data_IF_989050924963
#
_entry.id   IF_989050924963
#
_cell.length_a   1.000
_cell.length_b   1.000
_cell.length_c   1.000
_cell.angle_alpha   90.00
_cell.angle_beta   90.00
_cell.angle_gamma   90.00
#
_symmetry.space_group_name_H-M   'P 1'
#
loop_
_entity.id
_entity.type
_entity.pdbx_description
1 polymer ?
#
# COMPACT_ATOMS: atom_id res chain seq x y z
N UNK A 1 -21.97 8.18 21.41
CA UNK A 1 -21.03 9.11 21.00
C UNK A 1 -21.16 8.74 19.48
N UNK A 2 -20.20 7.89 18.74
CA UNK A 2 -20.58 7.31 17.41
C UNK A 2 -21.74 7.84 16.91
N UNK A 3 -22.61 7.30 17.58
CA UNK A 3 -23.92 7.63 16.45
C UNK A 3 -24.11 9.10 16.63
N UNK A 4 -24.02 9.98 17.42
CA UNK A 4 -24.05 11.26 17.39
C UNK A 4 -23.13 12.34 16.61
N UNK A 5 -22.18 11.43 16.32
CA UNK A 5 -21.75 11.96 15.44
C UNK A 5 -21.67 11.47 14.07
N UNK A 6 -22.15 10.42 13.45
CA UNK A 6 -22.64 10.26 12.76
C UNK A 6 -24.09 10.68 12.19
N UNK A 7 -25.04 10.73 13.17
CA UNK A 7 -26.60 11.44 13.17
C UNK A 7 -26.39 13.46 12.73
N UNK A 8 -25.07 13.82 13.65
CA UNK A 8 -24.62 14.56 13.08
C UNK A 8 -23.79 15.28 11.73
N UNK A 9 -22.87 14.11 11.14
CA UNK A 9 -22.54 14.22 9.65
C UNK A 9 -23.97 14.18 8.65
N UNK A 10 -24.68 13.12 9.35
CA UNK A 10 -26.07 13.00 8.19
C UNK A 10 -26.88 14.18 8.47
N UNK A 11 -26.65 15.00 9.04
CA UNK A 11 -27.32 16.33 9.14
C UNK A 11 -26.80 17.60 8.51
N UNK A 12 -25.28 17.71 8.62
CA UNK A 12 -24.60 18.29 8.09
C UNK A 12 -24.78 18.34 6.46
N UNK A 13 -24.59 16.65 6.13
CA UNK A 13 -24.29 16.50 4.60
C UNK A 13 -25.74 17.36 4.30
N UNK A 14 -27.25 17.18 4.88
CA UNK A 14 -28.33 17.70 4.45
C UNK A 14 -28.33 19.06 3.96
N UNK A 15 -27.93 19.43 5.22
CA UNK A 15 -28.01 20.84 5.25
C UNK A 15 -26.94 21.42 4.15
N UNK A 16 -26.04 20.47 3.63
CA UNK A 16 -24.93 21.27 2.56
C UNK A 16 -23.85 22.19 3.20
N UNK A 17 -23.56 21.98 4.92
CA UNK A 17 -23.05 23.02 5.42
C UNK A 17 -21.76 21.96 5.57
N UNK A 18 -20.67 22.28 4.28
CA UNK A 18 -18.95 21.48 4.46
C UNK A 18 -18.89 21.95 5.37
N UNK A 19 -18.67 23.35 6.49
CA UNK A 19 -17.44 23.04 7.60
C UNK A 19 -17.91 22.19 8.96
N UNK A 20 -19.17 22.42 8.99
CA UNK A 20 -19.94 21.22 10.27
C UNK A 20 -19.51 19.58 9.50
N UNK A 21 -19.72 19.23 8.21
CA UNK A 21 -19.71 18.15 7.60
C UNK A 21 -17.88 18.16 8.22
N UNK A 22 -17.13 18.94 7.88
CA UNK A 22 -15.48 18.68 8.15
C UNK A 22 -15.29 18.84 9.33
N UNK A 23 -16.12 19.22 10.45
CA UNK A 23 -15.65 19.28 11.83
C UNK A 23 -16.05 17.81 12.49
N UNK A 24 -17.20 17.43 12.59
CA UNK A 24 -17.68 15.85 12.67
C UNK A 24 -17.01 14.85 11.50
N UNK A 25 -16.38 14.68 10.37
CA UNK A 25 -15.57 13.64 10.30
C UNK A 25 -13.74 14.07 10.90
N UNK A 26 -13.79 15.30 11.36
CA UNK A 26 -12.56 15.19 12.12
C UNK A 26 -12.44 14.70 13.49
N UNK A 27 -13.95 14.66 13.92
CA UNK A 27 -14.37 14.42 15.66
C UNK A 27 -14.61 12.65 15.49
N UNK A 28 -14.97 12.49 14.16
CA UNK A 28 -14.89 10.94 13.53
C UNK A 28 -13.41 10.26 13.36
N UNK A 29 -12.41 11.06 12.59
CA UNK A 29 -11.36 10.37 12.62
C UNK A 29 -10.16 10.14 13.93
N UNK A 30 -10.56 11.45 15.12
CA UNK A 30 -9.94 11.39 16.30
C UNK A 30 -10.57 10.55 17.13
N UNK A 31 -11.86 10.18 17.04
CA UNK A 31 -12.59 9.12 17.62
C UNK A 31 -12.09 7.66 17.50
N UNK A 32 -11.55 7.81 15.67
CA UNK A 32 -11.65 6.22 15.52
C UNK A 32 -10.01 6.39 15.84
N UNK A 33 -9.21 6.93 15.59
CA UNK A 33 -8.09 6.84 16.16
C UNK A 33 -7.58 6.45 17.32
N UNK A 34 -8.73 6.76 18.59
CA UNK A 34 -8.72 6.99 19.88
C UNK A 34 -9.41 5.45 20.31
N UNK A 35 -10.18 5.27 19.85
CA UNK A 35 -11.03 3.36 20.03
C UNK A 35 -9.94 2.36 19.67
N UNK A 36 -8.71 2.58 18.25
CA UNK A 36 -8.05 1.77 18.71
C UNK A 36 -7.13 2.09 19.67
N UNK A 37 -6.73 2.91 20.25
CA UNK A 37 -6.00 3.04 21.85
C UNK A 37 -6.21 3.00 23.08
N UNK A 38 -8.37 2.44 23.25
CA UNK A 38 -8.57 2.56 24.45
C UNK A 38 -9.77 1.00 24.68
N UNK A 39 -9.74 0.55 23.80
CA UNK A 39 -10.67 -0.83 23.62
C UNK A 39 -11.13 -1.75 24.09
N UNK A 40 -10.73 -1.51 25.98
CA UNK A 40 -10.97 -2.69 26.97
C UNK A 40 -12.73 -2.17 27.34
N UNK A 41 -13.45 -1.31 27.50
CA UNK A 41 -14.45 -1.07 28.30
C UNK A 41 -16.01 -0.94 27.51
N UNK A 42 -16.22 -0.32 26.05
CA UNK A 42 -17.21 -0.44 25.82
C UNK A 42 -17.50 -0.86 23.96
N UNK A 43 -17.83 -2.22 23.90
CA UNK A 43 -17.27 -3.02 22.89
C UNK A 43 -18.33 -2.80 22.07
N UNK A 44 -19.67 -3.29 22.47
CA UNK A 44 -20.47 -3.89 21.31
C UNK A 44 -21.44 -3.30 19.66
N UNK A 45 -21.21 -2.00 20.31
CA UNK A 45 -21.83 -1.13 19.50
C UNK A 45 -21.13 0.01 18.67
N UNK A 46 -20.08 0.40 19.23
CA UNK A 46 -19.13 1.30 18.75
C UNK A 46 -18.07 0.39 17.19
N UNK A 47 -18.44 -0.56 16.83
CA UNK A 47 -17.46 -1.85 17.07
C UNK A 47 -17.72 -2.62 15.86
N UNK A 48 -18.76 -2.21 15.04
CA UNK A 48 -18.69 -2.69 13.88
C UNK A 48 -18.23 -1.52 12.50
N UNK A 49 -18.32 -0.70 13.00
CA UNK A 49 -18.08 0.90 12.29
C UNK A 49 -16.41 1.31 12.12
N UNK A 50 -15.57 0.80 13.91
CA UNK A 50 -14.37 1.19 13.53
C UNK A 50 -13.25 0.50 12.92
N UNK A 51 -13.66 -1.06 12.76
CA UNK A 51 -12.82 -1.69 11.77
C UNK A 51 -13.18 -1.28 10.26
N UNK A 52 -13.98 -1.07 9.88
CA UNK A 52 -13.90 -0.60 8.57
C UNK A 52 -13.39 0.79 8.21
N UNK A 53 -12.82 1.66 8.72
CA UNK A 53 -13.45 3.45 9.15
C UNK A 53 -11.83 3.67 9.07
N UNK A 54 -10.74 3.09 9.70
CA UNK A 54 -9.64 4.12 10.04
C UNK A 54 -8.65 4.61 8.89
N UNK A 55 -8.16 4.09 8.23
CA UNK A 55 -7.95 4.65 6.46
C UNK A 55 -8.59 5.45 6.04
N UNK A 56 -9.91 4.64 5.79
CA UNK A 56 -11.10 6.10 5.16
C UNK A 56 -11.62 7.07 6.40
N UNK A 57 -11.54 7.12 7.36
CA UNK A 57 -11.40 8.38 8.05
C UNK A 57 -10.63 9.23 8.00
N UNK A 58 -9.13 8.83 7.94
CA UNK A 58 -8.01 9.63 8.03
C UNK A 58 -7.75 10.29 6.30
N UNK A 59 -8.15 9.31 5.38
CA UNK A 59 -8.68 10.06 3.90
C UNK A 59 -9.65 11.17 4.05
N UNK A 60 -10.39 11.08 4.58
CA UNK A 60 -11.85 11.91 4.85
C UNK A 60 -11.18 13.00 5.58
N UNK A 61 -10.39 13.06 6.99
CA UNK A 61 -9.98 13.94 7.48
C UNK A 61 -9.00 14.87 6.51
N UNK A 62 -7.92 14.21 6.06
CA UNK A 62 -7.50 15.21 5.11
C UNK A 62 -7.64 15.64 4.18
N UNK A 63 -9.22 15.36 3.01
CA UNK A 63 -9.95 16.29 2.31
C UNK A 63 -10.64 16.84 3.30
N UNK A 64 -11.37 16.88 4.12
CA UNK A 64 -11.83 17.59 4.86
C UNK A 64 -10.81 19.11 5.21
N UNK A 65 -9.51 19.02 5.81
CA UNK A 65 -8.84 19.92 6.35
C UNK A 65 -8.07 20.72 5.02
N UNK A 66 -8.56 19.85 3.68
CA UNK A 66 -8.29 20.48 2.79
C UNK A 66 -9.46 21.26 1.97
N UNK A 67 -10.16 21.10 2.25
CA UNK A 67 -11.04 22.34 1.98
C UNK A 67 -11.53 23.32 3.21
N UNK A 68 -11.15 22.95 4.38
CA UNK A 68 -10.69 24.31 4.94
C UNK A 68 -9.81 25.52 4.78
N UNK A 69 -8.64 24.73 4.45
CA UNK A 69 -7.01 25.06 4.08
C UNK A 69 -7.53 26.40 2.85
N UNK A 70 -9.01 26.28 1.80
CA UNK A 70 -8.91 27.64 1.01
C UNK A 70 -9.47 28.50 1.78
N UNK A 71 -9.79 28.83 2.86
CA UNK A 71 -10.15 29.88 3.90
C UNK A 71 -9.78 31.09 4.20
N UNK A 72 -8.66 31.03 4.66
CA UNK A 72 -7.29 31.78 5.53
C UNK A 72 -6.92 31.26 6.80
N UNK A 73 -6.29 31.16 7.60
CA UNK A 73 -5.48 31.16 8.91
C UNK A 73 -5.11 29.83 8.86
N UNK A 74 -3.66 29.38 7.73
CA UNK A 74 -3.47 27.85 7.46
C UNK A 74 -2.35 27.28 8.22
N UNK A 75 -1.86 27.84 9.70
CA UNK A 75 -0.46 26.80 10.10
C UNK A 75 -1.58 25.63 11.13
N UNK A 76 -2.57 25.91 11.79
CA UNK A 76 -3.39 24.90 12.33
C UNK A 76 -3.98 24.07 11.29
N UNK A 77 -4.78 24.34 10.68
CA UNK A 77 -4.92 23.29 9.37
C UNK A 77 -4.26 22.92 8.64
N UNK A 78 -3.19 23.31 8.03
CA UNK A 78 -1.93 22.70 7.52
C UNK A 78 -1.64 21.54 8.68
N UNK A 79 -1.05 21.81 9.73
CA UNK A 79 -0.78 20.87 10.96
C UNK A 79 -1.72 19.29 10.99
N UNK A 80 -2.77 19.89 10.88
CA UNK A 80 -3.88 18.69 11.29
C UNK A 80 -3.69 18.21 9.90
N UNK A 81 -3.89 18.40 8.68
CA UNK A 81 -4.03 17.85 7.36
C UNK A 81 -2.82 17.13 7.51
N UNK A 82 -1.25 17.56 7.64
CA UNK A 82 -0.14 16.70 7.81
C UNK A 82 -0.42 15.78 8.68
N UNK A 83 -0.78 15.73 10.25
CA UNK A 83 -0.83 14.89 10.60
C UNK A 83 -1.91 13.97 10.53
N UNK A 84 -2.89 14.37 9.69
CA UNK A 84 -3.96 12.92 9.04
C UNK A 84 -3.19 12.32 7.90
N UNK A 85 -2.63 13.03 7.03
CA UNK A 85 -1.95 12.08 6.64
C UNK A 85 -0.35 11.07 6.87
N UNK A 86 0.42 11.68 8.06
CA UNK A 86 1.23 10.62 8.98
C UNK A 86 0.11 9.85 9.14
N UNK A 87 -1.06 9.69 9.95
CA UNK A 87 -1.60 8.70 10.19
C UNK A 87 -2.15 7.84 9.46
N UNK A 88 -3.02 7.99 8.15
CA UNK A 88 -3.14 7.01 7.08
C UNK A 88 -1.46 6.45 6.84
N UNK A 89 -0.49 7.18 6.62
CA UNK A 89 0.38 6.68 6.20
C UNK A 89 1.35 5.33 7.06
N UNK A 90 1.09 5.29 8.70
CA UNK A 90 0.90 4.71 9.20
C UNK A 90 -0.11 3.23 9.31
N UNK A 91 -1.26 3.70 8.99
CA UNK A 91 -2.26 2.47 9.01
C UNK A 91 -1.58 1.80 7.56
N UNK A 92 -1.50 2.55 6.19
CA UNK A 92 -1.04 1.87 5.36
C UNK A 92 0.64 0.91 5.51
N UNK A 93 1.38 1.32 6.05
CA UNK A 93 2.59 0.86 7.09
C UNK A 93 2.11 -0.58 8.24
N UNK A 94 0.87 -0.35 8.59
CA UNK A 94 0.36 -1.21 9.67
C UNK A 94 0.13 -2.88 8.94
N UNK A 95 -0.18 -2.11 7.62
CA UNK A 95 -1.47 -3.40 6.57
C UNK A 95 0.06 -3.67 5.24
N UNK A 96 1.07 -3.45 5.29
CA UNK A 96 2.10 -3.99 4.55
C UNK A 96 2.42 -3.11 3.54
N UNK A 97 1.42 -1.68 2.97
CA UNK A 97 1.58 -1.41 1.67
C UNK A 97 2.49 0.02 1.84
N UNK A 98 3.94 -0.61 1.89
CA UNK A 98 4.71 0.15 2.10
C UNK A 98 5.02 1.23 1.67
N UNK A 99 5.07 1.44 -0.25
CA UNK A 99 4.47 2.03 -1.29
C UNK A 99 2.99 3.70 -1.02
N UNK A 100 2.15 2.97 -0.78
CA UNK A 100 1.31 3.87 -0.43
C UNK A 100 1.34 4.53 1.07
N UNK A 101 1.67 3.74 2.07
CA UNK A 101 2.68 4.87 2.82
C UNK A 101 3.66 5.52 2.42
N UNK A 102 4.66 5.49 1.59
CA UNK A 102 5.40 6.50 1.53
C UNK A 102 4.49 7.66 0.88
N UNK A 103 4.39 7.68 -0.01
CA UNK A 103 3.10 8.51 -0.76
C UNK A 103 2.66 9.31 0.31
N UNK A 104 1.06 8.88 1.09
CA UNK A 104 0.73 9.54 2.14
C UNK A 104 2.02 10.56 3.06
N UNK A 105 2.55 9.69 3.52
CA UNK A 105 4.01 10.34 4.33
C UNK A 105 4.72 11.68 3.75
N UNK A 106 5.19 11.15 2.25
CA UNK A 106 5.39 12.21 1.58
C UNK A 106 4.70 13.71 1.67
N UNK A 107 3.24 13.38 1.30
CA UNK A 107 2.44 14.62 1.43
C UNK A 107 2.46 15.25 2.95
N UNK A 108 2.52 14.31 4.00
CA UNK A 108 2.61 14.94 5.19
C UNK A 108 3.80 15.95 5.32
N UNK A 109 5.09 15.31 5.10
CA UNK A 109 6.21 16.11 4.81
C UNK A 109 6.28 17.41 4.33
N UNK A 110 5.60 17.70 3.04
CA UNK A 110 5.18 18.67 2.43
C UNK A 110 4.57 19.64 2.97
N UNK A 111 3.55 19.15 3.54
CA UNK A 111 2.88 20.23 4.79
C UNK A 111 3.26 20.46 6.30
N UNK A 112 3.93 19.75 6.62
CA UNK A 112 5.03 19.71 7.62
C UNK A 112 5.92 21.01 7.80
N UNK A 113 6.83 20.87 6.11
CA UNK A 113 7.46 21.45 6.35
C UNK A 113 7.28 23.30 5.70
N UNK A 114 5.37 23.16 5.80
CA UNK A 114 5.18 24.24 5.44
C UNK A 114 4.85 25.18 6.55
N UNK A 115 4.71 24.17 7.57
CA UNK A 115 4.34 24.50 9.16
C UNK A 115 5.25 24.96 9.75
N UNK A 116 6.05 24.60 9.76
CA UNK A 116 8.02 24.86 10.12
C UNK A 116 7.94 23.33 11.72
N UNK A 117 6.57 22.73 11.65
CA UNK A 117 6.97 21.99 13.16
C UNK A 117 8.08 20.74 13.09
N UNK A 118 8.94 20.87 13.66
CA UNK A 118 10.76 20.37 13.84
C UNK A 118 10.26 19.35 14.27
N UNK A 119 9.25 18.72 15.40
CA UNK A 119 9.05 17.63 15.92
C UNK A 119 8.03 16.96 14.78
N UNK A 120 6.53 17.52 14.26
CA UNK A 120 5.94 16.68 13.34
C UNK A 120 7.01 16.01 11.78
N UNK A 121 7.66 17.08 11.49
CA UNK A 121 8.90 16.80 10.26
C UNK A 121 9.74 15.35 10.57
N UNK A 122 9.99 15.29 12.01
CA UNK A 122 11.29 14.59 12.11
C UNK A 122 10.07 12.93 12.44
N UNK A 123 9.22 13.42 12.96
CA UNK A 123 8.31 12.21 13.15
C UNK A 123 7.80 11.20 11.85
N UNK A 124 7.58 12.55 10.94
CA UNK A 124 7.47 11.84 9.66
C UNK A 124 9.03 11.43 9.02
N UNK A 125 9.44 12.04 9.12
CA UNK A 125 10.86 11.22 8.53
C UNK A 125 11.25 10.33 8.73
N UNK A 126 10.81 9.94 9.96
CA UNK A 126 11.40 8.34 10.59
C UNK A 126 10.44 6.96 10.11
N UNK A 127 9.35 7.66 10.19
CA UNK A 127 8.00 6.89 9.93
C UNK A 127 8.14 6.50 8.22
N UNK A 128 8.52 7.40 7.17
CA UNK A 128 8.33 7.65 6.19
C UNK A 128 10.29 6.46 5.68
N UNK A 129 10.88 6.50 6.56
CA UNK A 129 12.58 6.11 6.50
C UNK A 129 12.23 4.45 6.33
N UNK A 130 10.77 4.22 7.61
CA UNK A 130 10.35 2.78 7.71
C UNK A 130 9.65 2.69 6.02
N UNK A 131 8.49 3.22 5.86
CA UNK A 131 7.97 3.04 4.34
C UNK A 131 9.16 3.01 3.04
N UNK A 132 9.69 3.50 2.74
CA UNK A 132 11.01 3.25 2.31
C UNK A 132 12.36 2.21 2.33
N UNK A 133 12.25 1.62 3.23
CA UNK A 133 13.14 0.73 3.55
C UNK A 133 14.91 1.35 3.77
N UNK A 134 14.74 2.83 4.20
CA UNK A 134 15.82 3.67 3.98
C UNK A 134 16.14 3.89 5.81
N UNK A 135 16.31 2.97 6.28
CA UNK A 135 16.93 2.88 8.00
C UNK A 135 18.03 4.06 8.11
N UNK A 136 17.91 5.42 8.54
CA UNK A 136 18.55 6.35 8.62
C UNK A 136 19.32 6.20 9.82
N UNK A 137 20.35 6.64 9.83
CA UNK A 137 21.38 6.24 11.30
C UNK A 137 20.40 7.29 12.13
N UNK A 138 20.11 6.71 13.51
CA UNK A 138 19.46 7.60 14.65
C UNK A 138 20.58 7.52 15.22
N UNK A 139 20.25 8.91 15.78
CA UNK A 139 21.30 9.72 16.99
C UNK A 139 20.79 9.56 18.54
N UNK A 140 20.76 8.71 19.29
CA UNK A 140 19.67 8.61 20.26
C UNK A 140 20.26 10.00 20.68
N UNK A 141 18.68 10.61 20.67
CA UNK A 141 18.11 11.90 21.23
C UNK A 141 17.11 11.47 22.49
N UNK A 142 17.61 12.17 23.85
CA UNK A 142 16.26 11.77 24.76
C UNK A 142 15.31 12.20 24.47
N UNK A 143 14.36 11.78 23.89
CA UNK A 143 12.87 12.92 23.73
C UNK A 143 11.99 11.79 24.58
N UNK A 144 11.68 12.74 25.31
CA UNK A 144 10.10 12.57 25.79
C UNK A 144 8.69 12.37 25.24
N UNK A 145 8.92 12.55 23.85
CA UNK A 145 7.92 12.31 23.02
C UNK A 145 7.79 10.80 22.54
N UNK A 146 6.88 9.69 23.10
CA UNK A 146 5.80 8.27 22.85
C UNK A 146 6.43 7.80 21.70
N UNK A 147 5.70 8.57 20.50
CA UNK A 147 5.96 8.63 19.27
C UNK A 147 6.94 8.33 18.65
N UNK A 148 8.06 9.68 19.03
CA UNK A 148 9.67 9.47 18.18
C UNK A 148 10.17 8.15 18.84
N UNK A 149 9.98 7.83 20.10
CA UNK A 149 10.98 6.88 21.06
C UNK A 149 10.14 5.38 20.30
N UNK A 150 8.86 5.25 19.66
CA UNK A 150 8.42 4.58 19.22
C UNK A 150 9.11 3.77 17.86
N UNK A 151 9.15 4.98 16.76
CA UNK A 151 9.85 4.88 15.52
C UNK A 151 11.10 4.67 15.67
N UNK A 152 12.07 5.13 16.68
CA UNK A 152 13.27 5.45 16.64
C UNK A 152 13.66 3.76 16.79
N UNK A 153 13.34 3.02 18.10
CA UNK A 153 13.62 1.86 18.54
C UNK A 153 12.60 0.80 17.08
N UNK A 154 11.59 1.12 16.82
CA UNK A 154 11.55 0.48 15.71
C UNK A 154 12.49 0.44 14.57
N UNK A 155 12.68 1.33 14.04
CA UNK A 155 13.84 1.31 12.97
C UNK A 155 15.32 0.99 13.63
N UNK A 156 15.74 0.99 14.79
CA UNK A 156 16.86 0.43 15.28
C UNK A 156 16.23 -1.51 15.47
N UNK A 157 15.46 -2.31 15.82
CA UNK A 157 15.28 -3.33 15.49
C UNK A 157 14.75 -3.59 14.47
N UNK A 158 14.77 -2.80 13.31
CA UNK A 158 14.58 -3.41 12.12
C UNK A 158 16.01 -3.31 10.98
N UNK A 159 17.11 -1.91 11.79
CA UNK A 159 18.29 -2.73 11.49
C UNK A 159 19.23 -3.56 11.93
N UNK A 160 18.63 -3.69 13.50
CA UNK A 160 19.56 -5.23 13.70
C UNK A 160 19.00 -6.39 12.97
N UNK A 161 18.00 -5.97 12.47
CA UNK A 161 17.21 -7.69 11.60
C UNK A 161 17.88 -7.78 10.40
N UNK A 162 18.32 -6.81 9.57
CA UNK A 162 19.18 -6.67 8.34
C UNK A 162 20.32 -7.34 8.50
N UNK A 163 21.40 -6.85 10.03
CA UNK A 163 22.40 -7.72 9.92
C UNK A 163 22.47 -8.87 10.55
N UNK A 164 21.54 -9.31 10.80
CA UNK A 164 21.34 -10.93 11.53
C UNK A 164 21.79 -10.59 12.70
N UNK A 165 21.39 -9.68 13.58
CA UNK A 165 21.66 -9.64 14.86
C UNK A 165 20.09 -9.75 15.73
N UNK A 166 19.61 -10.80 15.58
CA UNK A 166 18.56 -11.08 16.36
C UNK A 166 17.94 -11.07 17.92
N UNK A 167 18.93 -11.36 18.16
CA UNK A 167 18.75 -10.85 19.98
C UNK A 167 18.61 -9.52 20.07
N UNK A 168 19.61 -8.65 19.61
CA UNK A 168 19.36 -7.07 19.61
C UNK A 168 17.67 -6.69 18.69
N UNK A 169 17.53 -6.75 18.20
CA UNK A 169 15.88 -7.21 17.12
C UNK A 169 14.88 -7.14 18.60
N UNK A 170 15.34 -8.54 18.68
CA UNK A 170 13.70 -8.92 19.75
C UNK A 170 13.97 -8.37 20.67
N UNK A 171 15.07 -7.61 21.56
CA UNK A 171 15.34 -6.75 22.77
C UNK A 171 14.53 -5.53 22.16
N UNK A 172 14.56 -4.78 21.08
CA UNK A 172 14.27 -3.87 21.00
C UNK A 172 12.94 -3.46 20.92
N UNK A 173 12.44 -4.60 20.00
CA UNK A 173 10.68 -5.30 19.95
C UNK A 173 10.59 -5.48 21.41
N UNK A 174 10.50 -5.67 22.21
CA UNK A 174 10.44 -6.10 24.02
C UNK A 174 10.32 -4.98 24.51
N UNK A 175 11.30 -3.76 24.51
CA UNK A 175 11.14 -2.92 24.93
C UNK A 175 9.99 -1.84 24.52
N UNK A 176 9.58 -1.53 23.06
CA UNK A 176 8.58 -1.03 22.99
C UNK A 176 7.03 -2.00 23.08
N UNK A 177 7.12 -3.47 23.23
CA UNK A 177 5.69 -3.79 23.96
C UNK A 177 5.95 -3.14 25.29
N UNK A 178 6.40 -3.30 26.26
CA UNK A 178 6.85 -3.25 27.34
C UNK A 178 6.03 -1.53 27.63
N UNK A 179 6.61 -0.44 26.98
CA UNK A 179 6.26 0.88 27.19
C UNK A 179 4.86 1.27 26.83
N UNK A 180 4.19 0.06 25.20
CA UNK A 180 3.00 0.29 24.50
C UNK A 180 2.35 -0.39 24.82
N UNK A 181 1.89 -1.12 25.87
CA UNK A 181 1.47 -2.17 27.01
C UNK A 181 -0.08 -2.26 26.47
N UNK A 182 -0.29 -0.69 26.93
CA UNK A 182 -1.80 -0.04 26.80
C UNK A 182 -2.20 0.13 25.41
N UNK A 183 -1.37 0.62 24.72
CA UNK A 183 -1.85 0.51 23.21
C UNK A 183 -2.26 -0.77 22.20
N UNK A 184 -3.62 -1.18 22.39
CA UNK A 184 -3.61 -2.69 21.71
C UNK A 184 -3.22 -2.90 20.36
N UNK A 185 -3.15 -1.94 19.13
CA UNK A 185 -3.29 -1.89 18.04
C UNK A 185 -1.57 -2.00 17.80
N UNK A 186 -0.37 -1.18 18.35
CA UNK A 186 0.69 -1.25 18.64
C UNK A 186 1.41 -2.76 18.80
N UNK A 187 0.67 -2.70 20.19
CA UNK A 187 1.29 -4.19 20.72
C UNK A 187 0.52 -5.77 19.89
N UNK A 188 -0.27 -5.14 19.69
CA UNK A 188 -0.73 -6.72 18.40
C UNK A 188 0.33 -6.65 17.28
N UNK A 189 0.88 -5.14 16.77
CA UNK A 189 1.41 -5.46 15.14
C UNK A 189 3.12 -5.59 16.06
N UNK A 190 3.72 -5.35 17.67
CA UNK A 190 5.00 -5.52 17.98
C UNK A 190 4.87 -7.00 18.13
N UNK A 191 3.86 -7.59 18.55
CA UNK A 191 3.56 -9.61 18.66
C UNK A 191 3.67 -10.27 17.19
N UNK A 192 3.29 -9.35 16.22
CA UNK A 192 2.96 -10.07 14.64
C UNK A 192 4.30 -9.79 14.36
N UNK A 193 5.29 -8.80 14.81
CA UNK A 193 6.75 -8.35 14.13
C UNK A 193 7.76 -9.36 14.69
N UNK A 194 7.34 -9.91 16.24
CA UNK A 194 8.35 -10.78 17.22
C UNK A 194 8.32 -12.24 16.80
N UNK A 195 6.87 -12.55 15.74
CA UNK A 195 6.27 -13.56 15.53
C UNK A 195 7.43 -13.86 14.15
N UNK A 196 6.89 -12.65 13.22
CA UNK A 196 7.54 -13.04 11.69
C UNK A 196 9.38 -12.88 12.23
N UNK A 197 10.07 -12.01 13.20
CA UNK A 197 11.29 -12.37 13.94
C UNK A 197 11.66 -13.73 13.79
N UNK A 198 11.16 -14.34 14.31
CA UNK A 198 11.94 -15.92 14.86
C UNK A 198 11.39 -16.83 13.63
N UNK A 199 10.26 -16.89 13.04
CA UNK A 199 10.02 -17.05 11.40
C UNK A 199 11.24 -16.99 10.50
N UNK A 200 11.87 -15.36 10.26
CA UNK A 200 13.10 -15.37 9.45
C UNK A 200 13.93 -15.95 10.04
N UNK A 201 14.30 -15.66 11.47
CA UNK A 201 15.86 -16.47 12.45
C UNK A 201 15.79 -17.61 12.07
N UNK A 202 14.60 -18.38 12.06
CA UNK A 202 14.74 -20.11 11.74
C UNK A 202 15.09 -20.66 10.42
N UNK A 203 14.62 -19.62 9.40
CA UNK A 203 14.91 -19.69 7.74
C UNK A 203 16.51 -19.27 7.33
N UNK A 204 16.96 -18.36 8.04
CA UNK A 204 18.42 -17.42 8.05
C UNK A 204 19.43 -18.26 8.64
N UNK A 205 19.04 -18.25 9.86
CA UNK A 205 20.10 -18.76 11.42
C UNK A 205 20.50 -20.39 11.71
N UNK A 206 20.87 -21.07 10.46
CA UNK A 206 20.66 -22.59 10.86
C UNK A 206 21.38 -23.05 12.51
N UNK A 207 22.22 -22.10 13.28
CA UNK A 207 22.52 -22.59 14.66
C UNK A 207 21.58 -22.21 16.11
N UNK A 208 20.44 -21.82 15.46
CA UNK A 208 19.16 -21.32 16.11
C UNK A 208 18.31 -22.74 16.96
N UNK A 209 18.13 -22.77 18.35
CA UNK A 209 17.53 -23.51 19.28
C UNK A 209 15.87 -23.60 18.30
N UNK A 210 15.83 -25.12 17.49
CA UNK A 210 14.62 -24.77 16.58
C UNK A 210 13.19 -24.58 17.46
N UNK A 211 13.16 -25.44 18.01
CA UNK A 211 11.60 -25.92 19.06
C UNK A 211 11.27 -25.09 19.57
N UNK A 212 12.30 -24.03 20.11
CA UNK A 212 11.87 -23.17 21.16
C UNK A 212 11.10 -22.00 20.61
N UNK A 213 12.15 -21.46 19.45
CA UNK A 213 11.66 -20.37 18.78
C UNK A 213 10.58 -20.36 17.70
N UNK A 214 9.93 -22.00 17.26
CA UNK A 214 9.28 -22.36 16.16
C UNK A 214 7.85 -22.21 17.30
N UNK A 215 8.38 -22.77 18.73
CA UNK A 215 6.83 -22.21 19.35
C UNK A 215 6.14 -21.33 20.35
N UNK A 216 7.88 -20.40 19.81
CA UNK A 216 7.60 -18.64 20.40
C UNK A 216 6.68 -17.84 19.17
N UNK A 217 6.91 -18.89 17.96
CA UNK A 217 6.18 -17.71 16.84
C UNK A 217 5.22 -18.42 17.09
N UNK A 218 4.39 -19.45 17.38
CA UNK A 218 3.42 -20.15 17.41
C UNK A 218 2.57 -18.92 18.49
N UNK A 219 2.87 -18.59 19.76
CA UNK A 219 2.50 -18.09 20.73
C UNK A 219 2.43 -16.89 20.37
N UNK A 220 3.28 -15.84 19.86
CA UNK A 220 2.98 -14.89 19.55
C UNK A 220 1.94 -14.36 18.22
N UNK A 221 2.21 -14.73 17.17
CA UNK A 221 1.17 -14.50 16.00
C UNK A 221 -0.29 -14.99 16.98
N UNK A 222 -0.59 -16.07 17.82
CA UNK A 222 -1.63 -16.38 18.34
C UNK A 222 -2.07 -15.03 18.90
N UNK A 223 -1.43 -14.38 20.18
CA UNK A 223 -1.83 -13.47 20.63
C UNK A 223 -1.67 -12.40 20.03
N UNK A 224 -1.06 -12.14 18.66
CA UNK A 224 -1.32 -10.93 17.87
C UNK A 224 -2.43 -11.41 17.12
N UNK A 225 -3.13 -12.31 16.85
CA UNK A 225 -4.45 -12.81 16.48
C UNK A 225 -5.30 -12.10 17.26
N UNK A 226 -5.35 -12.68 18.50
CA UNK A 226 -6.20 -12.39 19.83
C UNK A 226 -6.49 -11.14 19.83
N UNK A 227 -4.97 -10.21 19.92
CA UNK A 227 -5.28 -8.76 20.26
C UNK A 227 -6.44 -8.25 19.00
N UNK A 228 -5.76 -8.35 17.71
CA UNK A 228 -6.73 -7.73 16.27
C UNK A 228 -7.52 -8.20 16.64
N UNK A 229 -8.17 -9.43 16.47
CA UNK A 229 -9.85 -9.81 17.04
C UNK A 229 -10.36 -9.11 17.74
N UNK A 230 -9.79 -8.45 19.16
CA UNK A 230 -10.59 -7.81 20.31
C UNK A 230 -10.93 -6.06 19.68
N UNK A 231 -9.66 -5.46 18.82
CA UNK A 231 -9.93 -4.67 18.27
C UNK A 231 -10.53 -4.24 16.61
N UNK A 232 -11.20 -5.54 16.61
CA UNK A 232 -12.10 -5.97 15.27
C UNK A 232 -11.03 -5.30 13.96
N UNK A 233 -9.73 -5.23 14.08
CA UNK A 233 -9.18 -5.06 12.73
C UNK A 233 -8.90 -6.55 11.84
N UNK A 234 -10.23 -6.98 11.34
CA UNK A 234 -10.12 -8.25 10.31
C UNK A 234 -8.33 -8.04 9.46
N UNK A 235 -8.07 -6.85 9.10
CA UNK A 235 -6.36 -7.03 8.17
C UNK A 235 -5.42 -7.58 9.27
N UNK A 236 -5.49 -6.83 10.53
CA UNK A 236 -4.38 -7.18 10.71
C UNK A 236 -4.74 -9.31 11.24
N UNK A 237 -5.60 -8.96 12.01
CA UNK A 237 -6.03 -10.37 12.32
C UNK A 237 -5.71 -11.47 11.18
N UNK A 238 -6.18 -11.36 9.68
CA UNK A 238 -5.99 -11.80 8.95
C UNK A 238 -4.82 -11.96 8.10
N UNK A 239 -3.31 -11.17 8.74
CA UNK A 239 -2.15 -10.73 8.51
C UNK A 239 -1.29 -12.12 9.77
N UNK A 240 -2.36 -11.74 10.70
CA UNK A 240 -1.71 -12.31 12.27
C UNK A 240 -1.73 -14.27 12.09
N UNK A 241 -2.72 -14.83 11.33
CA UNK A 241 -3.60 -15.45 10.54
C UNK A 241 -2.30 -16.34 9.72
N UNK A 242 -2.32 -15.85 8.67
CA UNK A 242 -0.95 -15.97 7.38
C UNK A 242 0.14 -16.19 8.33
N UNK A 243 0.83 -15.09 9.52
CA UNK A 243 2.21 -15.62 10.01
C UNK A 243 2.10 -17.03 10.84
N UNK A 244 0.49 -16.94 11.36
CA UNK A 244 0.30 -18.36 12.31
C UNK A 244 0.51 -19.53 11.58
N UNK A 245 -0.03 -20.32 10.28
CA UNK A 245 0.23 -21.18 9.38
C UNK A 245 1.28 -21.41 9.08
N UNK A 246 2.41 -20.20 8.82
CA UNK A 246 3.65 -20.15 9.09
C UNK A 246 4.62 -21.19 10.14
N UNK A 247 4.17 -20.37 10.81
CA UNK A 247 4.66 -20.89 11.97
C UNK A 247 4.22 -22.24 12.62
N UNK A 248 2.96 -22.93 12.43
CA UNK A 248 2.37 -24.21 12.40
C UNK A 248 3.25 -24.97 11.61
N UNK A 249 3.07 -24.67 10.43
CA UNK A 249 3.73 -25.94 9.26
C UNK A 249 5.59 -25.48 10.09
N UNK A 250 5.73 -24.91 10.35
CA UNK A 250 7.27 -24.66 11.15
C UNK A 250 7.41 -25.97 12.19
N UNK A 251 6.53 -26.18 12.77
CA UNK A 251 5.78 -27.35 13.71
C UNK A 251 5.57 -28.22 13.54
N UNK A 252 5.20 -28.60 12.17
CA UNK A 252 4.31 -29.96 11.62
C UNK A 252 3.08 -30.04 11.63
N UNK A 253 2.57 -28.99 12.38
CA UNK A 253 1.26 -29.24 12.95
C UNK A 253 -0.13 -28.59 11.45
N UNK A 254 0.41 -29.36 10.29
CA UNK A 254 -0.74 -28.94 9.08
C UNK A 254 -2.18 -29.00 9.03
N UNK A 255 -2.49 -29.50 10.11
CA UNK A 255 -3.70 -29.83 10.33
C UNK A 255 -4.73 -28.40 10.94
N UNK A 256 -3.91 -27.87 11.45
CA UNK A 256 -4.49 -26.75 12.52
C UNK A 256 -4.18 -25.60 11.36
N UNK A 257 -2.79 -26.01 10.61
CA UNK A 257 -2.15 -24.77 9.47
C UNK A 257 -3.35 -24.18 8.42
N UNK A 258 -3.91 -25.61 7.81
CA UNK A 258 -5.11 -25.32 7.25
C UNK A 258 -6.27 -24.99 7.70
N UNK A 259 -6.71 -25.30 9.02
CA UNK A 259 -7.95 -24.52 9.54
C UNK A 259 -7.15 -22.80 9.43
N UNK A 260 -6.41 -22.70 9.90
CA UNK A 260 -5.94 -21.06 9.98
C UNK A 260 -5.60 -20.36 8.38
N UNK A 261 -5.33 -20.80 7.54
CA UNK A 261 -5.61 -20.36 6.67
C UNK A 261 -7.02 -20.42 6.00
N UNK A 262 -8.00 -21.35 6.15
CA UNK A 262 -9.40 -21.81 5.94
C UNK A 262 -10.29 -20.01 6.69
N UNK A 263 -9.74 -20.01 7.58
CA UNK A 263 -10.59 -18.56 8.54
C UNK A 263 -9.62 -17.32 7.88
N UNK A 264 -8.41 -17.45 7.33
CA UNK A 264 -7.86 -15.99 7.00
C UNK A 264 -8.74 -15.95 5.94
N UNK A 265 -8.95 -17.04 5.16
CA UNK A 265 -9.90 -16.75 3.86
C UNK A 265 -10.80 -15.93 4.06
N UNK A 266 -11.78 -16.33 5.08
CA UNK A 266 -12.63 -15.62 5.66
C UNK A 266 -12.99 -14.29 6.60
N UNK A 267 -11.88 -13.96 7.19
CA UNK A 267 -11.78 -13.04 7.41
C UNK A 267 -11.13 -11.72 6.17
N UNK A 268 -10.67 -12.72 5.67
CA UNK A 268 -10.07 -11.48 4.39
C UNK A 268 -11.60 -11.02 3.66
N UNK A 269 -12.51 -11.97 3.71
CA UNK A 269 -13.76 -11.17 2.60
C UNK A 269 -14.72 -9.80 3.72
N UNK A 270 -14.18 -9.73 4.86
CA UNK A 270 -14.96 -8.85 5.31
C UNK A 270 -14.48 -7.56 5.85
N UNK A 271 -12.49 -7.50 5.01
CA UNK A 271 -11.66 -6.42 4.88
C UNK A 271 -12.37 -5.23 4.60
N UNK A 272 -12.41 -4.12 5.19
CA UNK A 272 -12.33 -2.90 3.99
C UNK A 272 -12.08 -2.87 2.32
N UNK A 273 -12.39 -2.76 1.28
CA UNK A 273 -12.00 -2.85 0.28
C UNK A 273 -10.62 -2.15 -0.37
N UNK A 274 -10.89 -1.42 0.68
CA UNK A 274 -9.34 -0.14 0.60
C UNK A 274 -8.18 -1.14 0.45
N UNK A 275 -8.67 -2.32 1.81
CA UNK A 275 -7.32 -2.94 2.42
C UNK A 275 -7.18 -4.44 1.59
N UNK A 276 -8.38 -4.30 1.38
CA UNK A 276 -8.91 -5.81 0.61
C UNK A 276 -8.68 -6.58 -0.72
N UNK A 277 -8.46 -5.69 -1.41
CA UNK A 277 -8.54 -6.10 -2.73
C UNK A 277 -7.39 -7.01 -3.35
N UNK A 278 -7.77 -6.93 -4.49
CA UNK A 278 -7.13 -8.73 -5.18
C UNK A 278 -5.03 -8.13 -4.71
N UNK A 279 -4.66 -7.08 -5.55
CA UNK A 279 -3.57 -6.55 -5.67
C UNK A 279 -3.02 -5.90 -4.54
N UNK A 280 -3.63 -6.31 -2.87
CA UNK A 280 -3.39 -5.83 -2.06
C UNK A 280 -2.18 -6.35 -1.05
N UNK A 281 -1.23 -6.09 0.33
CA UNK A 281 -0.14 -6.75 0.13
C UNK A 281 -0.85 -7.86 1.36
N UNK A 282 -2.47 -7.54 2.10
CA UNK A 282 -3.14 -8.69 2.79
C UNK A 282 -3.47 -10.01 1.59
N UNK A 283 -3.28 -9.86 0.53
CA UNK A 283 -3.68 -10.57 -0.31
C UNK A 283 -2.29 -11.34 -0.59
N UNK A 284 -1.05 -10.79 -1.12
CA UNK A 284 -0.16 -10.85 -0.96
C UNK A 284 0.65 -12.37 0.47
N UNK A 285 0.05 -11.65 1.45
CA UNK A 285 0.02 -12.64 2.70
C UNK A 285 -0.23 -14.08 2.99
N UNK A 286 -1.62 -13.67 2.24
CA UNK A 286 -2.64 -14.86 2.03
C UNK A 286 -1.84 -15.68 1.07
N UNK A 287 -1.55 -15.76 -0.05
CA UNK A 287 -1.29 -16.39 -1.09
C UNK A 287 0.55 -17.13 -0.57
N UNK A 288 0.78 -15.97 0.13
CA UNK A 288 2.43 -16.31 1.02
C UNK A 288 2.26 -17.82 1.87
N UNK A 289 1.16 -18.05 2.63
CA UNK A 289 0.75 -19.10 3.77
C UNK A 289 0.54 -19.79 2.68
N UNK A 290 -0.76 -20.09 1.75
CA UNK A 290 -1.07 -20.78 1.08
C UNK A 290 0.36 -21.49 -0.10
N UNK A 291 0.90 -20.96 -0.14
CA UNK A 291 2.61 -21.44 -0.97
C UNK A 291 2.94 -22.13 -0.19
N UNK A 292 3.36 -21.42 1.38
CA UNK A 292 4.10 -22.70 2.07
C UNK A 292 3.53 -23.77 2.06
N UNK A 293 1.65 -23.94 2.83
CA UNK A 293 1.25 -24.66 2.72
C UNK A 293 1.22 -25.94 1.65
N UNK A 294 1.14 -25.68 0.47
CA UNK A 294 1.28 -26.52 -0.70
C UNK A 294 2.69 -27.21 -0.82
N UNK A 295 4.02 -26.03 -0.55
CA UNK A 295 5.26 -27.14 -0.49
C UNK A 295 5.05 -28.37 0.76
N UNK A 296 4.38 -28.23 1.52
CA UNK A 296 3.94 -28.86 2.97
C UNK A 296 3.61 -30.19 2.60
N UNK A 297 2.52 -29.88 1.67
CA UNK A 297 1.44 -30.77 0.90
C UNK A 297 2.52 -31.63 -0.44
N UNK A 298 3.63 -31.42 -0.75
CA UNK A 298 4.49 -31.65 -1.86
C UNK A 298 3.74 -31.29 -2.98
N UNK A 299 3.54 -30.24 -3.25
CA UNK A 299 2.70 -29.55 -4.17
C UNK A 299 3.57 -28.24 -4.78
N UNK A 300 5.17 -29.00 -4.84
CA UNK A 300 5.77 -27.84 -5.58
C UNK A 300 5.62 -27.36 -6.70
N UNK A 301 4.72 -27.43 -7.91
CA UNK A 301 4.48 -26.71 -8.59
C UNK A 301 3.38 -25.65 -8.54
N UNK A 302 2.36 -26.03 -7.41
CA UNK A 302 1.24 -25.23 -7.00
C UNK A 302 1.94 -23.95 -6.12
N UNK A 303 2.66 -24.40 -5.43
CA UNK A 303 3.55 -24.03 -4.27
C UNK A 303 4.21 -22.55 -4.87
N UNK A 304 5.45 -23.07 -6.38
CA UNK A 304 5.97 -22.29 -6.80
C UNK A 304 5.04 -21.00 -7.64
N UNK A 305 4.14 -21.52 -8.22
CA UNK A 305 3.07 -20.80 -8.87
C UNK A 305 2.17 -19.27 -7.72
N UNK A 306 2.32 -20.33 -6.65
CA UNK A 306 1.62 -19.44 -5.89
C UNK A 306 2.61 -18.27 -4.75
N UNK A 307 3.27 -18.45 -4.32
CA UNK A 307 4.77 -17.56 -4.10
C UNK A 307 5.46 -17.48 -5.03
N UNK A 308 5.13 -17.33 -5.96
CA UNK A 308 5.65 -15.87 -7.15
C UNK A 308 4.70 -15.25 -7.01
N UNK A 309 3.76 -15.30 -7.32
CA UNK A 309 2.18 -14.22 -6.98
C UNK A 309 2.42 -13.53 -6.06
N UNK A 310 2.25 -14.34 -4.91
CA UNK A 310 3.02 -13.58 -3.70
C UNK A 310 3.93 -12.03 -3.44
N UNK A 311 5.18 -12.60 -3.84
CA UNK A 311 6.31 -11.62 -4.21
C UNK A 311 6.63 -10.50 -4.85
N UNK A 312 5.59 -10.90 -6.39
CA UNK A 312 4.70 -9.85 -7.44
C UNK A 312 4.34 -8.99 -6.45
N UNK A 313 3.22 -9.04 -5.69
CA UNK A 313 2.76 -8.24 -4.96
C UNK A 313 3.16 -7.73 -3.81
N UNK A 314 4.47 -8.29 -3.29
CA UNK A 314 4.93 -7.93 -2.11
C UNK A 314 6.17 -6.80 -2.54
N UNK A 315 6.38 -6.89 -3.51
CA UNK A 315 7.51 -5.61 -4.65
C UNK A 315 6.60 -5.01 -5.13
N UNK A 316 5.38 -5.09 -5.92
CA UNK A 316 4.58 -3.77 -5.97
C UNK A 316 4.33 -2.94 -4.89
N UNK A 317 4.29 -3.41 -3.70
CA UNK A 317 3.77 -2.90 -2.47
C UNK A 317 5.31 -2.27 -1.38
N UNK A 318 6.25 -2.41 -1.91
CA UNK A 318 7.57 -2.45 -1.82
C UNK A 318 7.88 -3.09 -0.56
N UNK A 319 7.23 -3.75 0.07
CA UNK A 319 7.73 -4.69 1.29
C UNK A 319 8.70 -5.90 0.64
N UNK A 320 9.80 -5.39 0.23
CA UNK A 320 10.92 -6.02 0.72
C UNK A 320 11.51 -6.92 0.95
N UNK A 321 10.83 -7.10 2.38
CA UNK A 321 11.43 -8.23 3.53
C UNK A 321 10.42 -9.23 3.07
N UNK A 322 9.31 -9.05 3.07
CA UNK A 322 8.32 -9.82 2.80
C UNK A 322 8.74 -11.05 1.09
N UNK A 323 8.99 -9.87 0.35
CA UNK A 323 9.51 -10.52 -0.98
C UNK A 323 10.92 -11.55 -0.75
N UNK A 324 11.39 -11.32 -0.23
CA UNK A 324 12.87 -12.09 -0.05
C UNK A 324 12.16 -13.38 1.03
N UNK A 325 11.53 -13.16 1.51
CA UNK A 325 10.44 -14.01 2.99
C UNK A 325 10.01 -14.94 1.56
N UNK A 326 9.45 -14.75 0.97
CA UNK A 326 8.67 -15.48 -0.07
C UNK A 326 9.24 -16.21 -1.38
N UNK A 327 10.22 -15.49 -1.61
CA UNK A 327 11.52 -15.76 -2.68
C UNK A 327 12.32 -17.08 -2.46
N UNK A 328 12.79 -17.08 -1.07
CA UNK A 328 13.62 -17.87 -0.54
C UNK A 328 12.45 -19.26 -0.31
N UNK A 329 11.38 -19.53 -0.03
CA UNK A 329 10.64 -20.02 0.51
C UNK A 329 10.58 -20.74 -0.87
N UNK A 330 10.09 -19.90 -1.90
CA UNK A 330 9.91 -20.54 -3.21
C UNK A 330 11.52 -21.47 -3.86
N UNK A 331 12.61 -21.05 -3.09
CA UNK A 331 14.28 -21.62 -3.83
C UNK A 331 14.50 -20.88 -5.35
N UNK A 332 14.24 -19.17 -5.10
CA UNK A 332 14.99 -17.86 -5.97
C UNK A 332 15.33 -16.87 -5.08
N UNK A 333 16.06 -16.78 -5.98
CA UNK A 333 17.17 -15.32 -5.46
C UNK A 333 16.24 -13.95 -5.99
N UNK A 334 15.86 -14.05 -7.08
CA UNK A 334 14.98 -13.02 -7.01
C UNK A 334 13.22 -13.02 -8.34
N UNK A 335 12.74 -12.67 -8.26
CA UNK A 335 11.33 -12.95 -8.87
C UNK A 335 12.18 -12.94 -10.39
N UNK A 336 11.92 -13.82 -11.23
CA UNK A 336 11.82 -14.20 -12.72
C UNK A 336 11.03 -12.37 -13.24
N UNK A 337 12.14 -12.23 -14.49
CA UNK A 337 11.36 -11.00 -15.32
C UNK A 337 9.85 -11.34 -15.83
N UNK A 338 9.88 -12.47 -16.32
CA UNK A 338 8.87 -13.47 -17.25
C UNK A 338 7.54 -13.02 -15.72
N UNK A 339 7.81 -13.36 -14.90
CA UNK A 339 6.62 -13.77 -13.88
C UNK A 339 5.32 -12.13 -13.79
N UNK A 340 6.02 -11.33 -14.11
CA UNK A 340 4.99 -10.46 -14.75
C UNK A 340 4.22 -10.23 -15.63
N UNK A 341 4.76 -11.12 -16.74
CA UNK A 341 3.97 -11.27 -18.19
C UNK A 341 2.96 -12.89 -17.74
N UNK A 342 3.06 -13.11 -16.36
CA UNK A 342 2.06 -14.58 -16.42
C UNK A 342 1.25 -13.98 -15.31
N UNK A 343 1.01 -12.64 -14.82
CA UNK A 343 -0.26 -12.53 -13.75
C UNK A 343 -1.35 -12.42 -14.74
N UNK A 344 -2.74 -12.22 -13.93
CA UNK A 344 -3.70 -11.92 -14.65
C UNK A 344 -3.38 -11.10 -15.78
N UNK A 345 -4.19 -11.14 -16.68
CA UNK A 345 -4.25 -10.90 -18.59
C UNK A 345 -4.25 -9.20 -18.17
N UNK A 346 -3.46 -8.34 -17.22
CA UNK A 346 -3.76 -7.06 -18.12
C UNK A 346 -2.62 -6.75 -19.39
N UNK A 347 -3.33 -6.40 -20.45
CA UNK A 347 -2.60 -5.77 -21.64
C UNK A 347 -1.54 -5.20 -21.10
N UNK A 348 -0.64 -5.32 -21.85
CA UNK A 348 1.22 -4.25 -21.61
C UNK A 348 0.56 -2.97 -21.95
N UNK A 349 1.25 -1.90 -21.04
CA UNK A 349 0.69 -0.70 -21.57
C UNK A 349 1.70 -0.25 -23.25
N UNK A 350 0.05 -0.36 -24.45
CA UNK A 350 1.02 -0.80 -25.36
C UNK A 350 -0.13 0.49 -26.16
N UNK A 351 1.27 1.64 -27.43
CA UNK A 351 0.69 2.86 -27.86
C UNK A 351 1.18 2.06 -29.12
N UNK A 352 -0.37 2.78 -29.98
CA UNK A 352 -0.32 2.25 -31.54
C UNK A 352 -1.24 3.02 -32.19
N UNK A 353 -0.48 3.42 -33.68
CA UNK A 353 -1.31 4.17 -34.70
C UNK A 353 -2.68 4.10 -35.40
N UNK A 354 -3.54 4.46 -35.42
CA UNK A 354 -4.70 3.98 -36.61
C UNK A 354 -5.14 4.91 -37.34
N UNK A 355 -4.57 4.26 -38.61
CA UNK A 355 -5.12 5.56 -39.48
C UNK A 355 -6.36 5.41 -40.12
N UNK A 356 -6.86 6.94 -40.41
CA UNK A 356 -8.83 7.04 -41.30
C UNK A 356 -8.27 6.19 -42.48
N UNK A 357 -7.39 6.24 -43.16
CA UNK A 357 -7.68 5.42 -44.42
C UNK A 357 -6.54 4.57 -44.71
N UNK A 358 -6.51 4.20 -45.72
CA UNK A 358 -5.69 2.87 -46.02
C UNK A 358 -3.89 2.80 -45.87
N UNK A 359 -3.75 3.95 -45.51
CA UNK A 359 -1.89 4.11 -45.36
C UNK A 359 -1.74 5.13 -44.30
N UNK A 360 -0.88 4.59 -43.29
CA UNK A 360 -0.40 6.06 -42.07
C UNK A 360 -0.22 6.92 -43.19
N UNK A 361 -0.55 8.48 -43.01
CA UNK A 361 0.08 9.93 -43.73
C UNK A 361 -0.22 10.64 -42.16
N UNK A 362 0.88 11.15 -42.01
CA UNK A 362 1.38 12.24 -40.88
C UNK A 362 1.19 13.78 -41.18
N UNK A 363 0.23 14.20 -42.21
CA UNK A 363 -0.07 15.09 -42.78
C UNK A 363 -1.87 15.35 -43.69
N UNK A 364 -2.37 13.57 -42.54
CA UNK A 364 -3.64 13.59 -42.50
C UNK A 364 -4.22 13.40 -41.18
N UNK A 365 -5.32 13.39 -40.76
CA UNK A 365 -6.02 12.67 -39.52
C UNK A 365 -5.81 11.30 -39.05
N UNK A 366 -5.59 10.79 -38.26
CA UNK A 366 -5.18 9.72 -37.41
C UNK A 366 -5.52 9.76 -36.01
N UNK A 367 -5.38 7.81 -35.18
CA UNK A 367 -5.84 8.58 -33.89
C UNK A 367 -4.55 7.51 -32.98
N UNK A 368 -4.03 8.07 -32.20
CA UNK A 368 -3.13 6.98 -31.44
C UNK A 368 -4.00 6.47 -30.29
N UNK A 369 -3.58 5.43 -29.73
CA UNK A 369 -4.56 4.53 -28.82
C UNK A 369 -2.92 4.31 -27.98
N UNK A 370 -3.83 4.30 -26.61
CA UNK A 370 -2.80 4.15 -25.70
C UNK A 370 -3.64 3.03 -24.36
N UNK A 371 -2.74 1.96 -23.96
CA UNK A 371 -3.39 1.45 -23.01
C UNK A 371 -2.98 1.36 -22.07
N UNK A 372 -3.21 1.30 -20.59
CA UNK A 372 -2.96 1.81 -19.31
C UNK A 372 -2.40 0.74 -18.59
N UNK A 373 -1.80 -0.40 -18.87
CA UNK A 373 -1.41 -1.58 -18.16
C UNK A 373 -1.86 -1.36 -16.75
N UNK A 374 -2.42 -2.20 -15.89
CA UNK A 374 -3.14 -2.39 -14.58
C UNK A 374 -1.76 -1.62 -14.14
N UNK A 375 -1.69 -0.49 -13.12
CA UNK A 375 -0.65 0.34 -12.58
C UNK A 375 0.25 -0.10 -11.66
N UNK A 376 -0.53 -1.57 -11.31
CA UNK A 376 0.22 -2.58 -10.44
C UNK A 376 1.09 -3.60 -10.80
N UNK A 377 1.19 -3.88 -12.33
CA UNK A 377 1.94 -4.76 -12.96
C UNK A 377 3.12 -4.50 -13.80
N UNK A 378 3.70 -3.13 -13.89
CA UNK A 378 4.51 -2.29 -14.44
C UNK A 378 5.76 -1.64 -13.66
N UNK A 379 6.84 -1.82 -14.02
CA UNK A 379 8.36 -2.04 -13.14
C UNK A 379 8.46 -0.38 -13.35
N UNK A 380 8.08 0.39 -14.79
CA UNK A 380 8.29 1.11 -15.15
C UNK A 380 7.16 2.35 -14.53
N UNK A 381 6.16 2.48 -13.37
CA UNK A 381 5.31 3.51 -13.23
C UNK A 381 5.55 3.95 -11.86
N UNK A 382 5.32 4.26 -11.12
CA UNK A 382 5.83 4.87 -9.81
C UNK A 382 4.42 4.57 -8.99
N UNK A 383 4.27 3.48 -7.92
CA UNK A 383 3.79 2.45 -7.42
C UNK A 383 2.32 3.08 -6.73
N UNK A 384 1.22 2.28 -6.89
CA UNK A 384 -0.02 2.63 -6.23
C UNK A 384 -0.38 3.47 -5.52
N UNK A 385 -1.16 4.49 -5.68
CA UNK A 385 -1.06 6.19 -4.78
C UNK A 385 -1.91 7.24 -5.57
N UNK A 386 -1.37 7.15 -6.94
CA UNK A 386 -2.03 7.86 -7.83
C UNK A 386 -3.43 7.12 -7.82
N UNK A 387 -4.90 8.20 -7.47
CA UNK A 387 -6.18 7.55 -7.46
C UNK A 387 -6.76 8.00 -9.07
N UNK A 388 -5.86 8.69 -9.63
CA UNK A 388 -6.19 9.23 -10.66
C UNK A 388 -4.92 9.65 -11.69
N UNK A 389 -4.60 9.61 -12.90
CA UNK A 389 -3.42 9.29 -14.03
C UNK A 389 -4.51 10.58 -14.48
N UNK A 390 -3.58 11.73 -15.64
CA UNK A 390 -4.19 12.60 -16.45
C UNK A 390 -3.40 11.94 -17.44
N UNK A 391 -3.53 11.66 -18.35
CA UNK A 391 -2.79 10.86 -19.81
C UNK A 391 -2.64 11.73 -20.66
N UNK A 392 -1.78 12.91 -21.13
CA UNK A 392 -1.86 14.04 -21.75
C UNK A 392 -1.20 12.97 -23.45
N UNK A 393 -1.95 13.46 -24.43
CA UNK A 393 -1.02 13.66 -25.93
C UNK A 393 -0.12 14.76 -26.38
N UNK A 394 1.22 14.68 -26.34
CA UNK A 394 1.33 15.98 -26.65
C UNK A 394 2.11 15.58 -28.47
N UNK A 395 1.28 17.07 -29.30
CA UNK A 395 2.07 16.60 -31.06
C UNK A 395 2.73 17.82 -31.02
N UNK A 396 3.83 17.58 -31.67
CA UNK A 396 4.00 19.08 -32.38
C UNK A 396 4.06 18.92 -34.17
N UNK A 397 3.52 19.80 -34.18
CA UNK A 397 2.72 20.19 -35.81
C UNK A 397 1.27 19.51 -35.93
N UNK A 398 0.55 19.52 -35.03
CA UNK A 398 -0.96 19.33 -35.16
C UNK A 398 -1.91 19.79 -33.82
N UNK A 399 -2.75 19.20 -33.58
CA UNK A 399 -4.12 19.36 -32.76
C UNK A 399 -4.20 18.07 -31.90
N UNK A 400 -5.40 17.66 -30.59
CA UNK A 400 -4.96 16.37 -30.17
C UNK A 400 -6.16 16.60 -29.50
N UNK A 401 -7.38 15.57 -29.46
CA UNK A 401 -8.67 15.46 -29.56
C UNK A 401 -8.75 14.05 -28.76
N UNK A 402 -9.72 14.06 -27.63
CA UNK A 402 -8.46 15.33 -25.93
C UNK A 402 -7.72 15.27 -25.56
N UNK A 403 -7.42 16.42 -25.50
CA UNK A 403 -5.51 16.60 -25.30
C UNK A 403 -5.72 15.74 -24.07
N UNK A 404 -6.36 15.25 -22.93
CA UNK A 404 -6.05 14.50 -21.61
C UNK A 404 -7.21 13.72 -21.20
N UNK A 405 -6.85 13.21 -21.04
CA UNK A 405 -7.70 11.62 -20.57
C UNK A 405 -7.06 11.45 -19.12
N UNK A 406 -8.23 11.90 -18.45
CA UNK A 406 -8.27 11.62 -16.84
C UNK A 406 -8.90 10.23 -16.32
N UNK A 407 -8.04 9.28 -16.12
CA UNK A 407 -8.61 8.20 -15.64
C UNK A 407 -8.25 7.76 -14.40
N UNK A 408 -9.07 7.12 -13.57
CA UNK A 408 -9.28 6.60 -12.43
C UNK A 408 -8.59 5.09 -12.13
N UNK A 409 -7.34 5.34 -11.27
CA UNK A 409 -7.00 3.69 -11.32
C UNK A 409 -7.58 2.83 -10.33
N UNK A 410 -8.32 2.28 -10.71
CA UNK A 410 -8.99 1.20 -10.16
C UNK A 410 -8.28 0.06 -10.42
N UNK A 411 -7.95 -1.19 -8.88
CA UNK A 411 -7.21 -2.20 -9.24
C UNK A 411 -7.56 -2.93 -10.04
N UNK A 412 -9.02 -2.88 -10.06
CA UNK A 412 -10.03 -4.00 -10.28
C UNK A 412 -10.36 -3.69 -12.04
N UNK A 413 -10.42 -2.74 -12.10
CA UNK A 413 -11.10 -2.59 -13.87
C UNK A 413 -9.79 -2.08 -14.79
N UNK A 414 -9.84 -3.35 -15.78
CA UNK A 414 -9.46 -2.90 -17.00
C UNK A 414 -9.42 -1.13 -17.52
N UNK A 415 -8.34 -0.48 -17.38
CA UNK A 415 -8.65 0.94 -18.19
C UNK A 415 -9.42 0.72 -19.35
N UNK A 416 -9.91 1.70 -19.90
CA UNK A 416 -10.21 1.87 -20.85
C UNK A 416 -9.38 2.48 -21.90
N UNK A 417 -9.02 1.46 -22.93
CA UNK A 417 -8.56 1.99 -24.07
C UNK A 417 -8.59 3.68 -24.29
N UNK A 418 -7.53 4.47 -24.30
CA UNK A 418 -7.45 6.01 -24.71
C UNK A 418 -7.32 6.24 -25.79
N UNK A 419 -8.31 6.68 -26.54
CA UNK A 419 -7.71 7.39 -28.17
C UNK A 419 -8.01 8.78 -27.91
N UNK A 420 -6.69 9.17 -28.70
CA UNK A 420 -6.51 10.35 -29.03
C UNK A 420 -6.65 10.59 -30.72
N UNK A 421 -7.23 11.48 -30.86
CA UNK A 421 -7.54 11.80 -32.41
C UNK A 421 -6.45 13.09 -32.64
N UNK A 422 -5.84 13.30 -33.59
CA UNK A 422 -4.51 13.59 -34.18
C UNK A 422 -4.82 14.73 -35.43
N UNK A 423 -5.08 15.76 -35.63
CA UNK A 423 -5.36 16.76 -36.45
C UNK A 423 -4.03 17.29 -36.99
N UNK A 424 -3.18 16.75 -38.12
CA UNK A 424 -2.07 18.05 -38.29
C UNK A 424 -2.00 18.76 -39.06
N UNK A 425 -1.30 19.89 -38.57
CA UNK A 425 -0.98 21.33 -40.04
C UNK A 425 -0.39 20.54 -41.30
N UNK A 426 -0.33 21.94 -41.77
CA UNK A 426 -0.09 21.34 -43.18
C UNK A 426 1.66 21.08 -43.15
N UNK A 427 2.42 21.17 -42.59
CA UNK A 427 3.50 20.91 -42.02
C UNK A 427 3.95 19.73 -41.67
N UNK A 428 2.79 19.05 -41.44
CA UNK A 428 2.73 17.35 -41.16
C UNK A 428 2.92 17.50 -38.96
N UNK A 429 3.13 16.31 -38.87
CA UNK A 429 3.31 15.67 -37.15
C UNK A 429 5.40 15.78 -37.19
N UNK A 430 5.60 16.22 -36.51
CA UNK A 430 6.69 15.96 -36.11
C UNK A 430 7.63 15.05 -35.33
N UNK A 431 6.79 15.12 -34.06
CA UNK A 431 6.57 14.75 -32.66
C UNK A 431 5.98 14.38 -31.88
N UNK A 432 5.44 13.18 -31.02
CA UNK A 432 4.28 12.59 -30.74
C UNK A 432 5.21 12.14 -29.28
N UNK A 433 4.24 12.73 -28.21
CA UNK A 433 4.66 11.78 -26.63
C UNK A 433 3.43 11.88 -25.53
N UNK A 434 3.37 10.48 -25.62
CA UNK A 434 2.33 10.06 -24.31
C UNK A 434 3.26 10.57 -22.83
N UNK A 435 2.81 12.09 -22.42
CA UNK A 435 3.27 12.39 -21.15
C UNK A 435 1.53 11.45 -19.90
N UNK A 436 1.95 10.53 -19.10
CA UNK A 436 1.22 10.41 -18.05
C UNK A 436 1.59 10.90 -16.36
N UNK A 437 0.56 11.62 -15.54
CA UNK A 437 0.47 12.48 -14.39
C UNK A 437 -0.18 11.94 -13.34
N UNK A 438 0.42 12.04 -12.34
CA UNK A 438 -0.87 11.86 -10.80
C UNK A 438 -1.80 13.14 -11.29
N UNK A 439 -2.95 12.88 -11.63
CA UNK A 439 -3.59 14.01 -11.61
C UNK A 439 -3.72 14.78 -10.15
N UNK A 440 -3.54 14.01 -8.85
CA UNK A 440 -3.67 14.90 -7.89
C UNK A 440 -2.57 15.92 -7.26
N UNK A 441 -1.10 15.64 -8.30
CA UNK A 441 -0.23 16.33 -8.13
C UNK A 441 0.22 16.69 -9.25
N UNK A 442 -0.24 16.73 -10.27
CA UNK A 442 0.93 17.02 -11.67
C UNK A 442 2.20 16.84 -11.67
N UNK A 443 2.46 15.72 -11.54
CA UNK A 443 3.72 15.31 -11.58
C UNK A 443 3.81 14.12 -12.41
N UNK A 444 4.64 14.46 -13.12
CA UNK A 444 4.76 13.53 -14.08
C UNK A 444 5.54 11.87 -13.67
N UNK A 445 4.80 11.12 -13.99
CA UNK A 445 5.28 9.80 -14.20
C UNK A 445 5.51 9.09 -15.07
N UNK A 446 5.73 9.40 -16.22
CA UNK A 446 6.04 8.95 -17.26
C UNK A 446 5.49 9.44 -18.60
N UNK A 447 6.93 9.69 -19.35
CA UNK A 447 7.00 10.04 -20.32
C UNK A 447 7.44 8.76 -21.94
N UNK A 448 6.38 8.65 -22.84
CA UNK A 448 7.35 8.08 -23.86
C UNK A 448 7.16 8.49 -25.18
N UNK A 449 7.94 8.84 -26.52
CA UNK A 449 8.13 9.05 -27.12
C UNK A 449 7.34 7.74 -28.14
N UNK A 450 6.17 8.88 -28.97
CA UNK A 450 5.44 8.56 -29.78
C UNK A 450 6.10 7.99 -31.05
N UNK A 451 6.83 7.04 -32.02
CA UNK A 451 7.37 6.74 -33.15
C UNK A 451 6.00 6.41 -34.48
N UNK A 452 6.03 7.11 -34.62
CA UNK A 452 5.00 6.48 -36.09
C UNK A 452 6.20 5.61 -36.86
N UNK A 453 4.98 4.55 -37.47
CA UNK A 453 6.08 3.58 -38.38
C UNK A 453 6.77 4.59 -39.70
N UNK A 454 7.91 4.71 -40.22
CA UNK A 454 8.08 5.31 -41.48
C UNK A 454 8.00 4.96 -41.98
N UNK A 455 7.06 3.55 -42.77
CA UNK A 455 5.89 3.00 -43.54
C UNK A 455 5.52 1.84 -42.98
N UNK A 456 4.24 1.87 -43.05
CA UNK A 456 3.82 0.63 -42.80
C UNK A 456 2.13 0.18 -43.74
N UNK A 457 2.00 -0.53 -44.70
CA UNK A 457 0.84 -1.14 -44.68
C UNK A 457 0.52 -1.94 -44.26
N UNK A 458 -0.76 -1.23 -43.51
CA UNK A 458 -1.89 -2.10 -42.45
C UNK A 458 -2.27 -3.46 -42.98
N UNK A 459 -1.72 -4.51 -42.22
CA UNK A 459 -2.28 -5.79 -42.31
C UNK A 459 -2.28 -6.05 -40.92
N UNK A 460 -1.87 -5.39 -39.30
CA UNK A 460 -2.17 -5.78 -38.30
C UNK A 460 -1.62 -4.34 -37.40
N UNK A 461 -1.70 -4.34 -36.06
CA UNK A 461 -1.56 -3.21 -35.09
C UNK A 461 0.31 -3.55 -34.88
N UNK A 462 0.32 -2.66 -35.00
CA UNK A 462 2.03 -2.32 -34.61
C UNK A 462 2.30 -2.08 -33.26
N UNK A 463 2.38 -2.95 -32.60
CA UNK A 463 3.01 -2.48 -30.88
C UNK A 463 4.44 -1.94 -30.98
N UNK A 464 4.56 -0.70 -30.36
CA UNK A 464 5.92 0.16 -30.24
C UNK A 464 6.62 -0.41 -29.00
#
# INVERSE_FOLDING_TARGET
>A
MIEALLLARDAAVRLGDADAETEVDLALGRYFGRLGSYAEENAAEGEKQAGEGLAFAYDRLARAARRANLREDTGPALRQEAEAYRRLGEVHLHHGAFRDAAVELGRAAQLADQVGDKSLIRLIDLTRSVALHRLPVVLTVNTDDDELMFWETWIDAERSCRRYQWKSASKALHVLRALFADDALRSAVLLLRLAELRIDQLRLDPDVEPERSRVRAVHRSAEALYRFQRIYDYAGATRARCVLVRALLATGRAVEAREQLDFARQDAARVDPMLGHQLSPLQAALQWAAGEYLLHLGDAAGARRTLLAAAVLFRLHGDRNSEAGVLHAAGLDAVPDDAFAAGPPGRRTDIWIEAFGPELRLDQPFAVHYTVAAPAVTADLPPAGARHLDIVLRVEGGDVLPLVHSVRLDPLVALPELRFEVRPELSGVTRMQVLVYDAAYGVLLRRTDVRPPRTARLSHPVTI
#
